data_IF_482136178266
#
_entry.id   IF_482136178266
#
_cell.length_a   1.000
_cell.length_b   1.000
_cell.length_c   1.000
_cell.angle_alpha   90.00
_cell.angle_beta   90.00
_cell.angle_gamma   90.00
#
_symmetry.space_group_name_H-M   'P 1'
#
loop_
_entity.id
_entity.type
_entity.pdbx_description
1 polymer ?
#
# COMPACT_ATOMS: atom_id res chain seq x y z
N UNK A 1 42.96 -13.98 -69.02
CA UNK A 1 41.27 -14.26 -68.34
C UNK A 1 41.69 -14.50 -66.89
N UNK A 2 41.44 -13.46 -66.00
CA UNK A 2 40.79 -13.93 -64.70
C UNK A 2 40.64 -12.00 -64.13
N UNK A 3 39.17 -11.99 -64.30
CA UNK A 3 38.36 -11.68 -63.11
C UNK A 3 38.36 -11.86 -61.76
N UNK A 4 38.05 -11.19 -60.82
CA UNK A 4 37.35 -11.07 -59.44
C UNK A 4 37.97 -10.69 -58.40
N UNK A 5 37.36 -9.96 -57.07
CA UNK A 5 36.11 -8.83 -57.10
C UNK A 5 36.61 -7.97 -55.78
N UNK A 6 36.14 -6.78 -56.22
CA UNK A 6 35.86 -6.02 -54.51
C UNK A 6 35.25 -6.59 -54.05
N UNK A 7 35.14 -6.43 -52.17
CA UNK A 7 34.53 -7.14 -51.25
C UNK A 7 34.15 -5.76 -50.60
N UNK A 8 32.85 -4.98 -50.87
CA UNK A 8 32.15 -4.15 -49.89
C UNK A 8 31.78 -4.77 -48.98
N UNK A 9 32.48 -4.47 -47.96
CA UNK A 9 32.15 -4.80 -46.39
C UNK A 9 30.52 -3.60 -46.25
N UNK A 10 29.15 -4.42 -46.00
CA UNK A 10 28.39 -4.00 -45.82
C UNK A 10 28.00 -3.85 -44.04
N UNK A 11 28.50 -3.10 -43.24
CA UNK A 11 28.01 -3.04 -41.98
C UNK A 11 26.39 -3.33 -41.96
N UNK A 12 25.55 -4.21 -41.53
CA UNK A 12 24.33 -3.64 -41.23
C UNK A 12 24.10 -3.36 -39.76
N UNK A 13 23.66 -1.95 -39.81
CA UNK A 13 23.57 -1.78 -38.27
C UNK A 13 22.13 -2.03 -37.94
N UNK A 14 22.29 -3.00 -37.11
CA UNK A 14 20.73 -3.24 -36.43
C UNK A 14 20.63 -2.01 -35.30
N UNK A 15 19.72 -1.55 -35.56
CA UNK A 15 19.32 -0.88 -34.37
C UNK A 15 18.48 -1.89 -33.68
N UNK A 16 18.83 -1.81 -32.59
CA UNK A 16 17.95 -2.34 -31.02
C UNK A 16 16.91 -1.42 -31.07
N UNK A 17 16.03 -1.62 -30.98
CA UNK A 17 14.89 -0.89 -30.87
C UNK A 17 14.37 -1.71 -29.72
N UNK A 18 14.93 -1.06 -28.45
CA UNK A 18 14.64 -1.04 -27.12
C UNK A 18 13.50 -0.86 -26.85
N UNK A 19 12.31 -1.81 -26.56
CA UNK A 19 11.08 -1.36 -26.56
C UNK A 19 11.24 -0.54 -25.51
N UNK A 20 11.05 0.93 -25.28
CA UNK A 20 11.24 1.18 -23.96
C UNK A 20 9.93 0.80 -23.11
N UNK A 21 10.05 -0.02 -22.20
CA UNK A 21 8.97 -0.43 -21.31
C UNK A 21 8.51 0.82 -21.00
N UNK A 22 7.18 0.80 -21.08
CA UNK A 22 6.51 2.04 -20.19
C UNK A 22 6.51 2.37 -19.07
N UNK A 23 7.30 3.11 -18.26
CA UNK A 23 7.66 3.55 -17.53
C UNK A 23 6.21 3.64 -16.01
N UNK A 24 5.78 2.53 -15.87
CA UNK A 24 4.44 2.58 -15.02
C UNK A 24 4.68 2.19 -13.26
N UNK A 25 3.09 2.77 -12.53
CA UNK A 25 3.41 2.37 -11.33
C UNK A 25 1.88 1.56 -11.60
N UNK A 26 1.83 0.14 -10.69
CA UNK A 26 0.97 -0.34 -10.45
C UNK A 26 0.53 -0.13 -8.69
N UNK A 27 -0.51 0.50 -8.65
CA UNK A 27 -1.25 0.48 -7.51
C UNK A 27 -2.72 -0.12 -7.15
N UNK A 28 -2.70 -1.01 -6.20
CA UNK A 28 -3.79 -2.21 -6.40
C UNK A 28 -4.33 -1.72 -4.67
N UNK A 29 -5.45 -1.68 -4.71
CA UNK A 29 -5.98 -1.51 -2.98
C UNK A 29 -6.74 -2.94 -2.91
N UNK A 30 -5.46 -3.76 -1.90
CA UNK A 30 -5.74 -4.93 -1.86
C UNK A 30 -7.26 -5.21 -0.98
N UNK A 31 -7.27 -3.86 0.40
CA UNK A 31 -8.31 -3.83 1.10
C UNK A 31 -8.44 -2.69 1.81
N UNK A 32 -9.86 -2.20 2.08
CA UNK A 32 -9.96 -0.88 1.93
C UNK A 32 -11.00 -0.56 3.29
N UNK A 33 -11.31 -1.66 3.75
CA UNK A 33 -12.44 -1.69 5.02
C UNK A 33 -11.33 -1.15 6.57
N UNK A 34 -11.95 -1.68 7.36
CA UNK A 34 -11.85 -0.49 8.65
C UNK A 34 -11.69 -2.14 9.69
N UNK A 35 -12.07 -1.86 11.21
CA UNK A 35 -11.72 -3.09 11.90
C UNK A 35 -13.31 -3.45 12.05
N UNK A 36 -14.38 -2.64 11.44
CA UNK A 36 -15.40 -3.59 11.36
C UNK A 36 -15.75 -4.57 10.10
N UNK A 37 -15.69 -5.98 10.51
CA UNK A 37 -15.75 -7.21 9.65
C UNK A 37 -16.91 -6.50 8.61
N UNK A 38 -16.42 -6.73 7.14
CA UNK A 38 -17.09 -6.57 6.18
C UNK A 38 -16.68 -8.47 5.45
N UNK A 39 -17.54 -8.19 4.16
CA UNK A 39 -17.79 -9.48 2.97
C UNK A 39 -17.28 -8.56 2.14
N UNK A 40 -17.32 -7.24 2.30
CA UNK A 40 -17.15 -6.34 0.49
C UNK A 40 -16.18 -5.67 0.87
N UNK A 41 -15.57 -5.44 2.01
CA UNK A 41 -13.55 -4.70 2.74
C UNK A 41 -13.25 -5.44 3.09
N UNK A 42 -12.13 -5.75 2.90
CA UNK A 42 -11.31 -6.50 3.83
C UNK A 42 -10.16 -5.29 4.38
N UNK A 43 -9.61 -5.79 5.47
CA UNK A 43 -8.49 -4.89 6.33
C UNK A 43 -7.79 -3.82 5.44
N UNK A 44 -6.97 -3.29 6.25
CA UNK A 44 -6.18 -2.06 5.22
C UNK A 44 -4.93 -2.97 4.74
N UNK A 45 -5.26 -2.65 3.38
CA UNK A 45 -3.62 -3.34 2.30
C UNK A 45 -3.37 -2.96 1.13
N UNK A 46 -2.15 -2.00 1.09
CA UNK A 46 -1.92 -1.23 -0.51
C UNK A 46 -0.85 -2.24 -0.93
N UNK A 47 -0.69 -3.21 -1.99
CA UNK A 47 -0.04 -3.04 -3.32
C UNK A 47 0.82 -1.82 -4.16
N UNK A 48 1.89 -1.60 -4.22
CA UNK A 48 2.37 -1.29 -5.14
C UNK A 48 3.52 -1.65 -5.66
N UNK A 49 3.45 -1.94 -7.14
CA UNK A 49 3.95 -2.60 -8.00
C UNK A 49 4.67 -1.41 -8.76
N UNK A 50 6.25 -1.54 -8.95
CA UNK A 50 7.01 -0.65 -10.04
C UNK A 50 8.11 -1.64 -10.40
N UNK A 51 7.97 -1.76 -11.93
CA UNK A 51 8.71 -2.66 -12.80
C UNK A 51 8.47 -4.47 -12.21
N UNK A 52 9.28 -5.31 -11.90
CA UNK A 52 9.52 -6.34 -11.17
C UNK A 52 9.32 -6.64 -9.41
N UNK A 53 9.17 -5.57 -9.21
CA UNK A 53 9.21 -5.32 -7.35
C UNK A 53 7.89 -4.57 -6.78
N UNK A 54 7.84 -5.38 -5.76
CA UNK A 54 6.19 -5.36 -4.89
C UNK A 54 6.40 -4.79 -4.09
N UNK A 55 6.01 -3.96 -3.10
CA UNK A 55 6.00 -3.36 -1.76
C UNK A 55 4.50 -2.75 -1.48
N UNK A 56 4.47 -3.71 -0.07
CA UNK A 56 3.02 -3.88 0.46
C UNK A 56 3.03 -3.19 1.84
N UNK A 57 2.15 -1.79 1.77
CA UNK A 57 1.55 -1.25 2.44
C UNK A 57 0.58 -1.50 3.50
N UNK A 58 0.49 -1.56 5.03
CA UNK A 58 -0.17 -2.99 5.42
C UNK A 58 -0.98 -4.01 5.34
N UNK A 59 -1.05 -5.16 6.31
CA UNK A 59 -1.14 -6.30 5.98
C UNK A 59 -2.49 -6.44 7.00
N UNK A 60 -3.57 -6.05 6.34
CA UNK A 60 -4.96 -6.07 7.09
C UNK A 60 -5.49 -7.55 6.60
N UNK A 61 -6.90 -7.65 7.69
CA UNK A 61 -7.51 -8.96 7.36
C UNK A 61 -7.96 -9.27 6.30
N UNK A 62 -7.19 -10.49 5.83
CA UNK A 62 -7.91 -11.37 4.85
C UNK A 62 -6.67 -10.74 3.45
N UNK A 63 -5.73 -10.42 3.62
CA UNK A 63 -4.86 -10.16 2.75
C UNK A 63 -4.40 -11.19 2.06
N UNK A 64 -4.62 -12.42 2.22
CA UNK A 64 -4.03 -13.55 0.99
C UNK A 64 -5.07 -13.92 0.33
N UNK A 65 -6.51 -13.87 0.65
CA UNK A 65 -7.25 -13.85 -0.29
C UNK A 65 -7.42 -12.72 -1.65
N UNK A 66 -6.63 -11.37 -1.31
CA UNK A 66 -6.97 -10.35 -1.56
C UNK A 66 -5.82 -10.45 -2.86
N UNK A 67 -4.85 -10.99 -2.27
CA UNK A 67 -3.78 -11.41 -3.26
C UNK A 67 -3.64 -12.42 -3.98
N UNK A 68 -4.55 -12.98 -3.73
CA UNK A 68 -5.20 -14.40 -4.82
C UNK A 68 -5.93 -13.54 -5.86
N UNK A 69 -7.06 -13.40 -5.26
CA UNK A 69 -7.98 -12.50 -6.12
C UNK A 69 -7.53 -11.27 -7.39
N UNK A 70 -5.86 -10.91 -6.71
CA UNK A 70 -5.40 -9.57 -7.92
C UNK A 70 -4.68 -10.21 -8.59
N UNK A 71 -4.49 -11.56 -8.79
CA UNK A 71 -3.67 -12.18 -9.32
C UNK A 71 -2.29 -11.78 -8.94
N UNK A 72 -1.57 -11.70 -7.53
CA UNK A 72 -0.43 -10.79 -7.14
C UNK A 72 0.20 -12.51 -6.93
N UNK A 73 1.39 -12.88 -7.47
CA UNK A 73 2.07 -13.76 -6.78
C UNK A 73 2.37 -13.90 -5.51
N UNK A 74 2.19 -14.50 -4.33
CA UNK A 74 2.29 -14.58 -2.98
C UNK A 74 3.39 -14.35 -2.42
N UNK A 75 4.45 -15.07 -3.18
CA UNK A 75 6.14 -15.56 -2.97
C UNK A 75 6.91 -13.81 -3.73
N UNK A 76 6.10 -12.91 -4.02
CA UNK A 76 7.09 -11.79 -4.82
C UNK A 76 7.32 -10.63 -3.97
N UNK A 77 6.53 -10.48 -3.23
CA UNK A 77 6.46 -9.28 -2.45
C UNK A 77 7.79 -9.50 -1.22
N UNK A 78 8.82 -8.65 -1.02
CA UNK A 78 9.86 -8.58 -0.65
C UNK A 78 9.85 -7.82 0.76
N UNK A 79 9.12 -6.45 0.60
CA UNK A 79 9.02 -5.38 1.36
C UNK A 79 7.58 -5.11 2.19
N UNK A 80 7.70 -4.93 3.53
CA UNK A 80 6.15 -4.65 4.06
C UNK A 80 6.51 -3.42 4.68
N UNK A 81 5.90 -2.85 4.90
CA UNK A 81 5.83 -1.67 5.33
C UNK A 81 4.51 -1.46 6.16
N UNK A 82 4.52 -0.95 7.65
CA UNK A 82 3.00 -1.04 8.39
C UNK A 82 3.34 0.40 8.67
N UNK A 83 1.99 1.08 8.21
CA UNK A 83 1.63 2.46 9.10
C UNK A 83 1.99 3.10 10.37
N UNK A 84 1.04 2.21 11.29
CA UNK A 84 1.11 1.66 13.01
C UNK A 84 0.05 0.47 12.98
N UNK A 85 0.38 -0.19 14.24
CA UNK A 85 0.15 -1.21 15.00
C UNK A 85 -1.08 -1.39 15.56
N UNK A 86 -2.15 -0.73 14.81
CA UNK A 86 -3.36 -1.35 15.05
C UNK A 86 -3.54 -2.84 14.35
N UNK A 87 -4.44 -3.55 15.31
CA UNK A 87 -4.82 -4.99 14.53
C UNK A 87 -5.63 -4.78 13.24
N UNK A 88 -6.47 -4.34 12.76
CA UNK A 88 -6.80 -4.34 11.46
C UNK A 88 -6.06 -3.72 10.65
N UNK A 89 -4.46 -3.26 10.23
CA UNK A 89 -3.72 -3.50 9.89
C UNK A 89 -2.44 -3.90 9.92
N UNK A 90 -2.24 -4.83 10.81
CA UNK A 90 -1.45 -5.78 10.61
C UNK A 90 -1.91 -7.25 11.22
N UNK A 91 -3.20 -7.57 11.30
CA UNK A 91 -3.98 -8.84 11.81
C UNK A 91 -3.64 -9.94 10.87
N UNK A 92 -3.37 -9.88 9.18
CA UNK A 92 -2.88 -10.55 8.10
C UNK A 92 -1.51 -10.71 7.65
N UNK A 93 -0.51 -9.98 8.70
CA UNK A 93 0.70 -9.95 8.65
C UNK A 93 1.07 -11.77 9.11
N UNK A 94 0.52 -12.51 9.84
CA UNK A 94 0.99 -13.84 10.26
C UNK A 94 0.90 -14.86 9.42
N UNK A 95 -0.59 -14.69 8.55
CA UNK A 95 -1.09 -15.26 7.72
C UNK A 95 -0.08 -15.62 6.27
N UNK A 96 -0.08 -13.90 5.92
CA UNK A 96 0.80 -13.88 4.68
C UNK A 96 2.38 -13.89 4.78
N UNK A 97 2.91 -13.95 6.48
CA UNK A 97 4.37 -14.57 6.59
C UNK A 97 4.78 -16.33 6.27
N UNK A 98 3.40 -16.65 7.01
CA UNK A 98 3.47 -18.20 6.92
C UNK A 98 3.25 -18.50 5.34
N UNK A 99 2.41 -18.56 4.88
CA UNK A 99 1.93 -19.07 3.94
C UNK A 99 2.77 -18.31 2.17
N UNK A 100 3.57 -17.30 2.39
CA UNK A 100 4.73 -16.84 1.35
C UNK A 100 5.96 -17.64 1.64
N UNK A 101 6.39 -17.88 2.96
CA UNK A 101 7.38 -19.27 3.00
C UNK A 101 7.11 -20.66 2.75
N UNK A 102 5.76 -20.90 2.57
CA UNK A 102 5.31 -22.16 2.56
C UNK A 102 5.41 -22.46 1.04
N UNK A 103 4.83 -21.02 0.02
CA UNK A 103 5.25 -20.46 -1.18
C UNK A 103 6.64 -20.20 -1.95
N UNK A 104 7.57 -20.82 -1.10
CA UNK A 104 8.87 -20.23 -0.92
C UNK A 104 9.37 -19.64 -1.62
N UNK A 105 8.91 -18.07 -1.38
CA UNK A 105 10.14 -16.66 -1.26
C UNK A 105 11.22 -16.90 -1.32
N UNK A 106 11.99 -16.15 -2.44
CA UNK A 106 13.04 -16.44 -2.51
C UNK A 106 14.12 -15.96 -1.13
N UNK A 107 13.75 -14.90 -0.60
CA UNK A 107 14.12 -13.86 0.18
C UNK A 107 13.75 -13.64 1.65
N UNK A 108 14.12 -13.58 3.09
CA UNK A 108 13.37 -12.63 4.10
C UNK A 108 12.78 -11.76 3.75
N UNK A 109 11.58 -12.17 4.36
CA UNK A 109 10.96 -10.45 4.29
C UNK A 109 11.75 -9.38 4.74
N UNK A 110 11.73 -8.27 4.36
CA UNK A 110 12.26 -6.81 4.91
C UNK A 110 10.54 -5.95 5.88
N UNK A 111 10.75 -5.90 6.69
CA UNK A 111 9.57 -5.55 7.97
C UNK A 111 10.39 -4.00 8.12
N UNK A 112 8.87 -2.87 7.62
CA UNK A 112 9.85 -1.98 7.98
C UNK A 112 8.28 -1.10 8.84
N UNK A 113 8.50 -0.82 10.18
CA UNK A 113 7.06 -0.16 11.20
C UNK A 113 7.74 0.81 11.81
N UNK A 114 6.80 1.04 12.81
CA UNK A 114 6.56 2.04 13.90
C UNK A 114 7.43 0.85 15.08
N UNK A 115 7.88 1.28 16.13
CA UNK A 115 8.82 1.08 17.45
C UNK A 115 7.54 -0.06 17.95
N UNK A 116 7.73 -1.23 18.08
CA UNK A 116 7.19 -2.33 18.44
C UNK A 116 6.55 -3.50 17.38
N UNK A 117 7.35 -3.14 16.24
CA UNK A 117 7.22 -3.85 15.21
C UNK A 117 7.88 -5.26 15.15
N UNK A 118 9.13 -5.02 15.67
CA UNK A 118 10.04 -6.00 16.35
C UNK A 118 9.72 -7.30 17.23
N UNK A 119 8.77 -6.39 18.40
CA UNK A 119 8.38 -7.65 19.49
C UNK A 119 7.26 -8.07 19.19
N UNK A 120 6.37 -7.35 18.20
CA UNK A 120 5.47 -8.20 17.45
C UNK A 120 5.16 -9.25 16.40
N UNK A 121 6.36 -9.04 15.79
CA UNK A 121 6.97 -10.10 14.86
C UNK A 121 7.42 -11.60 15.37
N UNK A 122 8.53 -11.44 16.91
CA UNK A 122 9.28 -12.10 17.65
C UNK A 122 8.04 -13.04 18.04
N UNK A 123 6.92 -12.37 18.37
CA UNK A 123 6.12 -12.77 19.43
C UNK A 123 4.78 -13.93 18.63
N UNK A 124 5.01 -13.53 17.18
CA UNK A 124 4.36 -13.93 16.43
C UNK A 124 5.21 -15.37 15.45
N UNK A 125 6.31 -15.45 15.58
CA UNK A 125 7.65 -16.09 15.58
C UNK A 125 7.41 -17.25 16.76
N UNK A 126 7.51 -17.02 17.82
CA UNK A 126 7.26 -17.74 19.09
C UNK A 126 5.73 -18.62 18.94
N UNK A 127 4.61 -17.91 18.95
CA UNK A 127 3.74 -18.42 18.56
C UNK A 127 3.52 -19.77 17.92
N UNK A 128 4.36 -19.74 16.82
CA UNK A 128 4.05 -20.08 15.80
C UNK A 128 5.14 -21.46 15.61
N UNK A 129 6.01 -21.95 16.56
CA UNK A 129 7.63 -22.48 16.28
C UNK A 129 7.04 -23.49 16.34
N UNK A 130 6.01 -24.39 17.04
CA UNK A 130 5.32 -25.68 16.73
C UNK A 130 5.24 -26.10 15.56
N UNK A 131 4.67 -25.02 14.89
CA UNK A 131 4.52 -24.94 12.82
C UNK A 131 6.16 -25.32 12.25
N UNK A 132 6.76 -24.15 12.80
CA UNK A 132 8.23 -23.84 12.11
C UNK A 132 8.92 -25.48 11.78
N UNK A 133 9.06 -25.84 13.38
CA UNK A 133 9.92 -27.13 13.59
C UNK A 133 9.17 -28.43 12.76
N UNK A 134 7.63 -28.39 12.56
CA UNK A 134 7.08 -29.67 11.94
C UNK A 134 7.33 -29.50 10.21
N UNK A 135 7.27 -28.36 9.92
CA UNK A 135 7.85 -28.35 8.75
C UNK A 135 8.83 -27.83 8.44
N UNK A 136 9.99 -27.30 9.18
CA UNK A 136 11.38 -27.12 9.20
C UNK A 136 11.86 -28.97 9.05
N UNK A 137 11.26 -29.45 9.72
CA UNK A 137 11.80 -31.20 9.97
C UNK A 137 11.42 -32.47 8.59
N UNK A 138 10.00 -31.81 8.58
CA UNK A 138 8.99 -32.83 7.52
C UNK A 138 8.90 -32.11 5.81
N UNK A 139 9.58 -31.39 5.43
CA UNK A 139 9.58 -30.80 4.21
C UNK A 139 10.67 -29.91 3.77
N UNK A 140 11.04 -29.91 2.52
CA UNK A 140 12.06 -29.14 2.19
C UNK A 140 11.90 -27.55 1.98
N UNK A 141 11.67 -26.91 2.38
CA UNK A 141 10.98 -25.56 3.00
C UNK A 141 12.08 -24.82 3.47
N UNK A 142 13.03 -23.89 2.98
CA UNK A 142 14.25 -22.70 3.31
C UNK A 142 13.73 -22.12 4.61
N UNK A 143 14.18 -22.49 5.91
CA UNK A 143 14.91 -22.16 6.65
C UNK A 143 15.30 -20.68 6.94
N UNK A 144 16.24 -20.30 5.86
CA UNK A 144 16.42 -19.06 5.45
C UNK A 144 15.64 -18.30 5.83
N UNK A 145 14.63 -18.24 4.88
CA UNK A 145 13.67 -17.10 4.63
C UNK A 145 12.76 -17.35 5.75
N UNK A 146 12.41 -17.82 6.19
CA UNK A 146 11.25 -17.91 7.91
C UNK A 146 11.78 -16.56 8.48
N UNK A 147 12.53 -16.24 8.74
CA UNK A 147 12.66 -15.41 9.52
C UNK A 147 12.49 -13.97 9.15
N UNK A 148 11.70 -12.64 9.50
CA UNK A 148 12.17 -11.66 8.42
C UNK A 148 13.29 -10.60 8.89
N UNK A 149 13.50 -9.89 8.45
CA UNK A 149 14.57 -8.35 8.70
C UNK A 149 13.56 -7.76 9.07
N UNK A 150 13.90 -6.82 10.49
CA UNK A 150 13.27 -5.97 10.42
C UNK A 150 14.34 -4.71 11.07
N UNK A 151 13.13 -3.57 10.34
CA UNK A 151 13.49 -2.09 10.80
C UNK A 151 12.70 -1.50 11.33
N UNK A 152 12.97 -0.91 12.71
CA UNK A 152 11.69 0.13 13.68
C UNK A 152 12.32 1.46 13.05
N UNK A 153 11.37 1.80 13.18
CA UNK A 153 11.32 4.16 12.84
C UNK A 153 10.74 4.72 13.67
N UNK A 154 10.70 5.51 14.04
CA UNK A 154 10.21 7.06 14.57
C UNK A 154 10.27 7.94 14.16
N UNK A 155 10.65 8.13 13.23
CA UNK A 155 10.61 9.78 12.61
C UNK A 155 11.02 9.43 11.18
N UNK A 156 10.82 10.33 10.14
CA UNK A 156 10.68 10.84 8.55
C UNK A 156 11.95 9.83 8.18
N UNK A 157 11.90 8.93 7.39
CA UNK A 157 13.04 7.77 7.25
C UNK A 157 13.24 7.29 5.79
N UNK A 158 14.45 7.48 5.31
CA UNK A 158 14.47 6.95 4.23
C UNK A 158 14.33 5.48 4.01
N UNK A 159 13.33 4.99 3.56
CA UNK A 159 13.31 3.15 3.97
C UNK A 159 13.61 2.26 2.87
N UNK A 160 13.67 2.83 1.53
CA UNK A 160 14.03 2.00 0.47
C UNK A 160 14.89 3.21 -0.52
N UNK A 161 15.52 2.85 -1.19
CA UNK A 161 16.10 3.43 -2.24
C UNK A 161 17.68 2.95 -2.89
N UNK A 162 16.64 2.08 -3.96
CA UNK A 162 17.36 1.22 -5.36
C UNK A 162 16.52 1.14 -6.58
N UNK A 163 17.35 1.14 -7.69
CA UNK A 163 16.57 0.79 -8.88
C UNK A 163 15.59 2.48 -9.63
N UNK A 164 16.27 3.33 -9.17
CA UNK A 164 15.38 4.76 -9.25
C UNK A 164 14.12 4.83 -8.56
N UNK A 165 14.42 3.83 -7.62
CA UNK A 165 12.62 4.00 -6.65
C UNK A 165 13.32 4.50 -5.32
N UNK A 166 12.47 5.21 -4.52
CA UNK A 166 12.58 5.94 -3.41
C UNK A 166 11.36 5.95 -2.40
N UNK A 167 11.55 5.42 -1.42
CA UNK A 167 10.03 4.99 -0.45
C UNK A 167 10.00 6.14 0.46
N UNK A 168 10.07 7.22 0.99
CA UNK A 168 9.90 7.74 2.34
C UNK A 168 8.76 7.58 3.44
N UNK A 169 9.36 6.76 4.47
CA UNK A 169 8.04 6.87 5.65
C UNK A 169 8.31 8.44 6.34
N UNK A 170 7.07 9.16 6.56
CA UNK A 170 6.93 10.43 6.95
C UNK A 170 5.51 9.79 8.57
N UNK A 171 6.24 10.47 9.22
CA UNK A 171 5.38 10.67 10.49
C UNK A 171 4.10 12.06 10.35
N UNK A 172 2.99 11.36 10.99
CA UNK A 172 1.55 11.80 10.43
C UNK A 172 0.58 11.62 11.99
N UNK A 173 -0.31 12.24 11.95
CA UNK A 173 -1.04 12.85 13.06
C UNK A 173 -2.20 11.79 13.44
N UNK A 174 -1.86 11.05 14.46
CA UNK A 174 -3.07 9.22 14.69
C UNK A 174 -2.98 9.54 16.39
N UNK A 175 -2.86 10.69 17.03
CA UNK A 175 -2.43 10.59 18.49
C UNK A 175 -3.84 9.57 18.78
N UNK A 176 -4.03 9.01 19.97
CA UNK A 176 -2.79 8.80 21.46
C UNK A 176 -1.80 7.78 20.14
N UNK A 177 -2.07 6.95 19.10
CA UNK A 177 -1.27 5.84 18.48
C UNK A 177 0.07 6.78 17.88
N UNK A 178 1.51 6.82 18.28
CA UNK A 178 2.49 7.04 17.89
C UNK A 178 3.91 6.77 18.49
N UNK A 179 4.93 6.56 17.15
CA UNK A 179 4.71 6.93 15.66
C UNK A 179 3.48 5.97 14.68
N UNK A 180 2.92 7.53 14.17
CA UNK A 180 2.34 7.02 12.81
C UNK A 180 2.81 7.29 11.67
N UNK A 181 3.00 6.86 10.70
CA UNK A 181 3.53 7.00 9.30
C UNK A 181 2.39 6.76 7.94
N UNK A 182 2.63 7.48 6.65
CA UNK A 182 2.31 7.66 5.64
C UNK A 182 3.68 7.51 5.10
N UNK A 183 3.45 7.15 3.78
CA UNK A 183 4.64 6.52 2.92
C UNK A 183 4.72 7.52 1.71
N UNK A 184 5.65 8.01 1.26
CA UNK A 184 5.65 8.92 -0.08
C UNK A 184 6.60 7.80 -0.98
N UNK A 185 5.98 7.38 -1.98
CA UNK A 185 6.80 6.42 -3.31
C UNK A 185 6.96 7.25 -4.68
N UNK A 186 8.03 7.50 -4.58
CA UNK A 186 9.19 8.09 -5.82
C UNK A 186 9.60 7.40 -7.05
N UNK A 187 8.91 7.10 -8.03
CA UNK A 187 10.07 6.24 -9.55
C UNK A 187 9.71 7.15 -10.88
N UNK A 188 9.69 7.02 -11.85
CA UNK A 188 9.48 6.71 -12.84
C UNK A 188 8.54 8.61 -13.24
N UNK A 189 9.62 9.38 -12.30
CA UNK A 189 8.85 10.87 -12.08
C UNK A 189 7.19 10.77 -11.58
N UNK A 190 7.07 10.01 -11.38
CA UNK A 190 5.51 10.23 -10.46
C UNK A 190 5.92 9.54 -8.60
N UNK A 191 4.82 10.36 -8.08
CA UNK A 191 5.04 10.64 -6.67
C UNK A 191 2.95 10.30 -6.28
N UNK A 192 3.69 8.77 -5.66
CA UNK A 192 2.23 8.31 -4.61
C UNK A 192 2.18 8.58 -2.98
N UNK A 193 1.48 8.95 -2.68
CA UNK A 193 1.32 9.10 -1.17
C UNK A 193 0.30 8.14 -0.60
N UNK A 194 0.64 7.35 0.08
CA UNK A 194 -0.65 6.78 1.31
C UNK A 194 -0.08 7.41 3.12
N UNK A 195 -1.51 7.82 3.33
CA UNK A 195 -1.60 8.53 4.42
C UNK A 195 -0.96 7.57 5.68
N UNK A 196 -1.65 6.18 5.39
CA UNK A 196 -1.88 5.70 6.97
C UNK A 196 -2.86 6.32 7.40
N UNK A 197 -3.07 5.84 8.61
CA UNK A 197 -4.72 7.01 9.74
C UNK A 197 -4.14 8.14 9.73
N UNK A 198 -4.49 8.90 10.19
CA UNK A 198 -4.08 10.03 10.11
C UNK A 198 -5.21 11.70 10.07
N UNK A 199 -5.21 12.53 10.88
CA UNK A 199 -6.24 13.49 10.87
C UNK A 199 -5.62 14.56 9.81
N UNK A 200 -5.27 15.80 9.93
CA UNK A 200 -4.79 16.94 9.42
C UNK A 200 -2.90 17.06 9.84
N UNK A 201 -2.09 16.90 9.00
CA UNK A 201 -0.86 16.67 9.52
C UNK A 201 -0.26 17.78 8.56
N UNK A 202 0.55 18.68 8.94
CA UNK A 202 1.03 19.52 8.23
C UNK A 202 2.46 18.75 7.62
N UNK A 203 3.11 17.60 7.88
CA UNK A 203 3.78 16.63 7.34
C UNK A 203 3.28 15.74 6.36
N UNK A 204 2.19 15.54 6.28
CA UNK A 204 1.11 15.05 5.23
C UNK A 204 1.39 16.13 4.10
N UNK A 205 0.92 17.17 4.49
CA UNK A 205 0.54 18.53 3.46
C UNK A 205 2.33 18.46 2.49
N UNK A 206 3.03 18.68 3.35
CA UNK A 206 4.72 18.48 2.41
C UNK A 206 4.67 17.35 1.64
N UNK A 207 4.46 16.47 1.89
CA UNK A 207 4.80 15.22 1.27
C UNK A 207 3.67 14.94 -0.03
N UNK A 208 2.50 15.17 0.25
CA UNK A 208 1.74 15.21 -0.71
C UNK A 208 1.33 16.43 -1.48
N UNK A 209 1.79 17.59 -1.36
CA UNK A 209 1.81 18.69 -2.26
C UNK A 209 1.99 17.90 -3.64
N UNK A 210 0.80 18.02 -4.94
CA UNK A 210 1.05 17.72 -6.02
C UNK A 210 1.72 15.99 -6.48
N UNK A 211 1.20 15.18 -5.33
CA UNK A 211 1.35 13.76 -5.60
C UNK A 211 0.42 13.30 -7.04
N UNK A 212 0.73 12.83 -8.36
CA UNK A 212 0.01 11.83 -9.09
C UNK A 212 -0.90 11.23 -8.30
N UNK A 213 -0.88 10.10 -7.39
CA UNK A 213 -1.59 9.74 -6.96
C UNK A 213 -1.72 10.13 -5.11
N UNK A 214 -2.31 10.54 -4.71
CA UNK A 214 -3.13 10.02 -2.74
C UNK A 214 -4.16 8.95 -2.48
N UNK A 215 -3.45 8.30 -1.69
CA UNK A 215 -4.40 7.55 -1.13
C UNK A 215 -4.60 7.84 0.41
N UNK A 216 -5.96 8.04 0.64
CA UNK A 216 -6.18 9.05 2.03
C UNK A 216 -7.04 8.31 2.57
N UNK A 217 -7.06 8.34 4.04
CA UNK A 217 -8.08 7.79 5.06
C UNK A 217 -9.71 8.67 4.97
N UNK A 218 -10.13 8.12 5.07
CA UNK A 218 -11.74 8.87 5.56
C UNK A 218 -12.58 8.74 6.54
N UNK A 219 -13.22 9.47 7.64
CA UNK A 219 -14.14 9.36 8.54
C UNK A 219 -15.06 9.93 8.73
N UNK A 220 -16.17 9.69 8.56
CA UNK A 220 -17.69 10.85 8.77
C UNK A 220 -18.62 9.65 9.61
N UNK A 221 -19.40 10.63 10.62
CA UNK A 221 -20.60 10.14 11.36
C UNK A 221 -21.45 11.31 11.55
N UNK A 222 -22.75 11.18 11.65
CA UNK A 222 -24.14 12.49 11.50
C UNK A 222 -23.59 12.46 13.21
N UNK A 223 -23.98 14.00 13.45
CA UNK A 223 -23.88 14.75 14.45
C UNK A 223 -24.79 14.04 15.58
N UNK A 224 -26.27 13.26 15.09
CA UNK A 224 -26.54 12.87 16.55
C UNK A 224 -26.43 11.76 16.72
N UNK A 225 -25.08 10.65 15.80
CA UNK A 225 -24.69 9.36 16.35
C UNK A 225 -23.37 9.97 17.24
N UNK A 226 -22.66 11.22 17.37
CA UNK A 226 -21.95 11.55 18.12
C UNK A 226 -22.28 12.07 19.33
N UNK A 227 -23.42 13.01 19.43
CA UNK A 227 -24.59 13.40 20.59
C UNK A 227 -24.48 11.85 21.97
N UNK A 228 -23.41 12.37 22.82
CA UNK A 228 -23.84 10.95 23.89
C UNK A 228 -23.10 9.80 23.54
N UNK A 229 -22.20 9.87 22.40
CA UNK A 229 -21.37 8.30 21.94
C UNK A 229 -19.72 8.94 22.38
N UNK A 230 -19.15 8.80 23.69
CA UNK A 230 -18.06 9.41 23.42
C UNK A 230 -16.92 8.10 22.85
N UNK A 231 -17.21 7.21 22.25
CA UNK A 231 -16.10 6.56 21.55
C UNK A 231 -16.28 6.59 20.53
N UNK A 232 -16.96 6.91 19.86
CA UNK A 232 -17.11 7.48 18.57
C UNK A 232 -16.20 8.62 18.22
N UNK A 233 -16.94 9.57 19.06
CA UNK A 233 -16.20 11.12 19.20
C UNK A 233 -14.60 10.68 19.47
N UNK A 234 -14.26 9.75 20.09
CA UNK A 234 -12.89 9.44 20.27
C UNK A 234 -12.45 8.97 19.01
N UNK A 235 -12.80 7.96 18.80
CA UNK A 235 -12.19 7.44 17.12
C UNK A 235 -12.11 8.74 16.19
N UNK A 236 -13.80 9.31 15.59
CA UNK A 236 -13.31 10.50 14.88
C UNK A 236 -12.13 11.64 15.23
N UNK A 237 -11.84 11.79 16.50
CA UNK A 237 -10.46 12.84 16.58
C UNK A 237 -9.19 12.53 16.24
N UNK A 238 -9.19 11.56 15.74
CA UNK A 238 -7.62 11.13 15.38
C UNK A 238 -7.68 10.02 13.99
N UNK A 239 -8.75 10.91 13.61
CA UNK A 239 -9.45 10.50 12.12
C UNK A 239 -9.42 12.04 10.69
N UNK A 240 -9.15 11.36 10.06
CA UNK A 240 -9.27 12.72 8.83
C UNK A 240 -11.14 12.68 8.52
N UNK A 241 -12.30 13.61 9.14
CA UNK A 241 -13.00 14.23 8.28
C UNK A 241 -13.46 14.87 7.27
N UNK A 242 -14.69 15.02 6.52
CA UNK A 242 -14.27 15.68 5.03
C UNK A 242 -14.21 17.08 5.29
N UNK A 243 -13.97 17.85 6.30
CA UNK A 243 -13.96 19.12 6.28
C UNK A 243 -12.11 19.40 6.15
N UNK A 244 -11.77 18.61 6.89
CA UNK A 244 -10.18 18.00 6.82
C UNK A 244 -9.54 17.82 5.84
N UNK A 245 -10.28 16.69 4.98
CA UNK A 245 -10.36 16.40 3.60
C UNK A 245 -10.28 17.44 2.50
N UNK A 246 -11.32 18.57 2.69
CA UNK A 246 -11.36 19.46 1.26
C UNK A 246 -10.29 20.47 2.14
N UNK A 247 -9.94 21.18 3.65
CA UNK A 247 -8.82 21.81 3.46
C UNK A 247 -7.05 20.87 2.69
N UNK A 248 -6.63 19.61 3.43
CA UNK A 248 -5.55 18.74 3.10
C UNK A 248 -5.85 19.09 1.10
N UNK A 249 -7.10 18.00 0.64
CA UNK A 249 -7.31 18.23 -1.03
C UNK A 249 -6.65 20.06 -1.79
N UNK A 250 -7.03 20.97 -1.18
CA UNK A 250 -6.86 22.49 -1.54
C UNK A 250 -5.13 22.66 -1.30
N UNK A 251 -4.58 22.13 -0.61
CA UNK A 251 -3.33 22.36 -0.32
C UNK A 251 -2.43 21.17 -0.89
N UNK A 252 -3.11 20.26 -0.79
CA UNK A 252 -2.34 19.24 -1.81
C UNK A 252 -2.06 19.60 -2.97
N UNK A 253 -3.22 19.28 -3.68
CA UNK A 253 -3.38 19.10 -5.22
C UNK A 253 -3.53 18.22 -5.83
N UNK A 254 -3.26 17.14 -5.43
CA UNK A 254 -3.07 15.87 -5.78
C UNK A 254 -3.95 15.47 -7.56
N UNK A 255 -3.07 14.93 -8.21
CA UNK A 255 -3.63 14.62 -9.57
C UNK A 255 -5.14 13.83 -9.40
N UNK A 256 -4.65 13.14 -8.53
CA UNK A 256 -5.90 11.80 -8.22
C UNK A 256 -5.77 11.38 -6.87
N UNK A 257 -6.99 11.30 -6.38
CA UNK A 257 -7.31 10.95 -4.59
C UNK A 257 -7.90 9.93 -4.78
N UNK A 258 -7.55 9.05 -3.97
CA UNK A 258 -8.35 7.17 -3.74
C UNK A 258 -8.21 7.43 -1.83
N UNK A 259 -10.02 7.83 -1.58
CA UNK A 259 -10.06 7.31 -0.25
C UNK A 259 -10.34 6.39 0.31
N UNK A 260 -9.48 6.04 1.01
CA UNK A 260 -9.03 4.95 1.75
C UNK A 260 -9.92 3.88 3.35
N UNK A 261 -9.64 3.51 3.67
CA UNK A 261 -9.86 3.14 5.08
C UNK A 261 -11.29 4.02 5.59
N UNK A 262 -12.41 3.48 5.15
CA UNK A 262 -13.62 4.40 4.76
C UNK A 262 -14.48 4.10 5.63
N UNK A 263 -14.20 4.79 6.68
CA UNK A 263 -15.22 4.84 8.22
C UNK A 263 -16.06 5.83 8.14
N UNK A 264 -17.27 5.66 7.41
CA UNK A 264 -18.50 5.99 7.28
C UNK A 264 -19.66 5.15 8.20
N UNK A 265 -20.06 6.02 9.40
CA UNK A 265 -20.64 5.53 10.06
C UNK A 265 -21.86 6.14 10.17
N UNK A 266 -22.46 5.12 9.18
CA UNK A 266 -24.46 5.25 9.07
C UNK A 266 -24.31 6.80 8.15
N UNK A 267 -22.83 7.06 7.25
CA UNK A 267 -23.51 7.93 6.15
C UNK A 267 -22.94 7.74 4.91
N UNK A 268 -23.59 8.03 3.93
CA UNK A 268 -23.23 6.95 2.41
C UNK A 268 -22.04 7.75 1.71
N UNK A 269 -21.45 6.97 1.14
CA UNK A 269 -20.50 7.34 0.42
C UNK A 269 -20.73 8.52 -0.67
N UNK A 270 -21.39 8.37 -0.91
CA UNK A 270 -21.93 9.71 -2.37
C UNK A 270 -22.28 11.21 -1.54
N UNK A 271 -22.36 11.03 -0.23
CA UNK A 271 -23.12 12.02 0.12
C UNK A 271 -21.48 12.84 1.05
N UNK A 272 -20.49 12.09 1.02
CA UNK A 272 -19.05 12.69 1.65
C UNK A 272 -18.55 13.09 -0.14
N UNK A 273 -18.68 12.41 -0.94
CA UNK A 273 -17.75 12.94 -2.31
C UNK A 273 -18.87 13.99 -2.75
N UNK A 274 -19.97 13.87 -2.34
CA UNK A 274 -20.53 15.30 -3.16
C UNK A 274 -19.99 16.98 -2.07
N UNK A 275 -20.02 16.44 -0.92
CA UNK A 275 -19.59 16.92 0.21
C UNK A 275 -18.20 17.57 -0.22
N UNK A 276 -17.40 17.01 -0.42
CA UNK A 276 -16.23 17.39 -1.05
C UNK A 276 -15.85 17.78 -2.39
N UNK A 277 -16.65 17.83 -2.76
CA UNK A 277 -16.82 18.48 -4.71
C UNK A 277 -17.36 19.50 -4.70
N UNK A 278 -18.33 20.42 -3.65
CA UNK A 278 -18.72 21.39 -3.20
C UNK A 278 -17.90 22.39 -3.11
N UNK A 279 -16.37 21.99 -2.43
CA UNK A 279 -15.43 22.96 -1.94
C UNK A 279 -13.71 22.66 -3.12
N UNK A 280 -14.12 22.05 -3.59
CA UNK A 280 -12.77 21.55 -4.02
C UNK A 280 -13.17 20.47 -5.61
N UNK A 281 -12.30 20.45 -6.44
CA UNK A 281 -12.55 20.67 -7.87
C UNK A 281 -11.83 19.58 -8.75
N UNK A 282 -10.76 18.90 -8.02
CA UNK A 282 -9.92 18.02 -7.84
C UNK A 282 -10.78 16.34 -8.34
N UNK A 283 -9.59 15.35 -9.25
CA UNK A 283 -9.96 14.20 -9.15
C UNK A 283 -10.23 13.65 -8.34
N UNK A 284 -11.27 13.00 -7.21
CA UNK A 284 -11.12 11.65 -6.40
C UNK A 284 -12.60 10.84 -6.75
N UNK A 285 -12.18 10.00 -5.86
CA UNK A 285 -13.27 8.84 -6.04
C UNK A 285 -12.63 7.77 -4.28
N UNK A 286 -13.94 7.35 -4.08
CA UNK A 286 -13.85 5.83 -2.76
C UNK A 286 -13.20 4.60 -3.42
N UNK A 287 -12.16 4.65 -2.47
CA UNK A 287 -11.33 3.58 -3.14
C UNK A 287 -11.97 1.88 -3.00
N UNK A 288 -12.09 1.24 -3.34
CA UNK A 288 -12.64 -0.31 -3.14
C UNK A 288 -11.70 -1.61 -3.22
N UNK A 289 -11.42 -2.33 -2.49
CA UNK A 289 -11.05 -3.71 -2.63
C UNK A 289 -10.83 -4.18 -3.73
N UNK A 290 -9.25 -4.52 -4.62
CA UNK A 290 -9.14 -4.80 -5.93
C UNK A 290 -9.06 -3.41 -7.59
N UNK A 291 -9.52 -2.21 -6.56
CA UNK A 291 -9.20 -1.03 -7.17
C UNK A 291 -7.95 -0.98 -7.85
N UNK A 292 -7.83 -1.04 -8.99
CA UNK A 292 -5.93 -0.87 -9.35
C UNK A 292 -5.93 0.51 -9.93
N UNK A 293 -4.67 0.99 -9.76
CA UNK A 293 -4.44 2.50 -10.52
C UNK A 293 -3.30 2.28 -11.44
N UNK A 294 -3.30 2.25 -12.57
CA UNK A 294 -1.82 2.58 -13.56
C UNK A 294 -2.23 3.78 -14.04
N UNK A 295 -0.28 4.34 -13.25
CA UNK A 295 -0.16 5.72 -13.23
C UNK A 295 1.36 5.59 -14.25
N UNK A 296 0.92 6.34 -15.54
CA UNK A 296 1.97 5.82 -16.47
C UNK A 296 2.13 7.85 -17.10
N UNK A 297 2.06 8.08 -18.37
CA UNK A 297 1.80 9.24 -18.65
C UNK A 297 -0.18 9.72 -18.41
N UNK A 298 -0.64 8.80 -18.60
CA UNK A 298 -1.79 9.35 -17.82
C UNK A 298 -2.14 8.12 -16.64
N UNK A 299 -3.31 8.59 -15.89
CA UNK A 299 -4.12 7.72 -14.70
C UNK A 299 -4.95 6.84 -15.10
N UNK A 300 -4.72 5.61 -15.06
CA UNK A 300 -5.94 4.71 -15.43
C UNK A 300 -6.39 3.73 -14.19
N UNK A 301 -7.55 3.44 -14.16
CA UNK A 301 -8.24 2.84 -12.96
C UNK A 301 -9.36 1.92 -13.17
N UNK A 302 -8.92 0.60 -12.83
CA UNK A 302 -9.71 -0.30 -13.24
C UNK A 302 -10.03 -1.25 -11.66
N UNK A 303 -11.20 -1.94 -12.09
CA UNK A 303 -11.41 -3.14 -10.30
C UNK A 303 -10.87 -4.21 -11.17
N UNK A 304 -9.93 -5.32 -10.59
CA UNK A 304 -9.43 -6.54 -10.85
C UNK A 304 -10.86 -7.37 -10.82
N UNK A 305 -11.29 -8.27 -11.64
CA UNK A 305 -12.66 -8.89 -11.56
C UNK A 305 -11.54 -10.23 -10.72
N UNK A 306 -12.24 -10.57 -9.57
CA UNK A 306 -11.70 -11.92 -8.89
C UNK A 306 -11.96 -13.23 -9.82
N UNK A 307 -10.67 -13.68 -9.46
CA UNK A 307 -10.73 -15.00 -9.57
C UNK A 307 -11.87 -16.03 -9.37
N UNK A 308 -12.91 -16.73 -10.35
CA UNK A 308 -13.80 -17.55 -9.93
C UNK A 308 -13.30 -18.76 -9.04
N UNK A 309 -12.94 -19.16 -7.36
CA UNK A 309 -12.49 -19.91 -6.82
C UNK A 309 -13.24 -21.24 -7.64
N UNK A 310 -12.11 -22.29 -8.22
CA UNK A 310 -12.81 -23.64 -8.75
C UNK A 310 -12.57 -24.43 -7.62
#
# INVERSE_FOLDING_TARGET
MHHIVSRLLFFSLYWLTGLAQANIIEVTLLGTGTPVPSSERYGPATLVKINHQYFLFDTGRGLITRLQQSQTPINAIQHVYFTHLHSDHITGFSDYWLTSWIWQRPHPLHVTGPDGTRNFIQQLEKAYQANYQYRRDNTKLNADTYYSHIDEINQDTLVYQQDGIKITAFTVSHQPVSPAFGYKIEAENKKIVISGDTTYSDNLIRHATHADLLIHEIAAAPTALLEGNLRLQKVMNYHTTPQQMITILNKTQPKYTLLNHVLLFGIGEEKIIKQIQQQYDGKLAIGRDLMQVTIGDSINIRVIKPLKSH
#
